data_IF_795133675209
#
_entry.id   IF_795133675209
#
_cell.length_a   1.000
_cell.length_b   1.000
_cell.length_c   1.000
_cell.angle_alpha   90.00
_cell.angle_beta   90.00
_cell.angle_gamma   90.00
#
_symmetry.space_group_name_H-M   'P 1'
#
loop_
_entity.id
_entity.type
_entity.pdbx_description
1 polymer ?
#
# COMPACT_ATOMS: atom_id res chain seq x y z
N UNK A 1 21.78 -4.31 14.37
CA UNK A 1 20.06 -3.85 13.58
C UNK A 1 20.23 -4.94 12.60
N UNK A 2 19.13 -6.15 12.86
CA UNK A 2 19.37 -7.17 12.69
C UNK A 2 18.60 -6.69 11.13
N UNK A 3 18.65 -7.52 9.76
CA UNK A 3 18.39 -8.05 8.66
C UNK A 3 16.93 -7.76 8.22
N UNK A 4 15.84 -8.49 9.45
CA UNK A 4 14.63 -7.74 9.17
C UNK A 4 14.17 -6.31 10.19
N UNK A 5 14.47 -5.90 11.34
CA UNK A 5 14.74 -4.68 11.51
C UNK A 5 14.96 -3.43 10.34
N UNK A 6 16.26 -4.08 9.58
CA UNK A 6 16.63 -2.99 8.48
C UNK A 6 15.23 -3.22 7.52
N UNK A 7 14.75 -4.34 6.82
CA UNK A 7 13.45 -4.38 5.67
C UNK A 7 12.53 -3.81 6.37
N UNK A 8 11.99 -3.95 7.98
CA UNK A 8 11.15 -2.82 8.49
C UNK A 8 11.02 -1.81 8.28
N UNK A 9 12.24 -0.90 8.64
CA UNK A 9 12.58 0.19 8.95
C UNK A 9 11.89 0.85 7.46
N UNK A 10 12.75 0.10 6.35
CA UNK A 10 12.96 1.10 4.90
C UNK A 10 11.49 0.56 4.61
N UNK A 11 10.64 -0.28 4.85
CA UNK A 11 9.30 -0.42 4.23
C UNK A 11 8.59 0.72 5.03
N UNK A 12 8.42 0.84 6.05
CA UNK A 12 8.21 1.73 6.81
C UNK A 12 8.16 3.15 6.22
N UNK A 13 9.10 3.32 6.00
CA UNK A 13 9.65 4.71 5.46
C UNK A 13 9.18 5.10 4.08
N UNK A 14 9.52 3.49 3.19
CA UNK A 14 8.72 3.73 2.08
C UNK A 14 7.38 4.27 1.62
N UNK A 15 6.40 3.47 2.80
CA UNK A 15 5.03 3.75 2.88
C UNK A 15 4.75 4.74 3.57
N UNK A 16 5.10 5.53 4.45
CA UNK A 16 5.34 7.16 4.75
C UNK A 16 5.82 8.11 3.86
N UNK A 17 6.49 7.67 2.92
CA UNK A 17 6.88 8.82 1.61
C UNK A 17 5.45 8.37 0.45
N UNK A 18 4.66 7.80 0.78
CA UNK A 18 3.67 7.37 -0.17
C UNK A 18 2.34 7.47 0.20
N UNK A 19 2.04 7.98 1.95
CA UNK A 19 0.98 7.92 2.50
C UNK A 19 -0.11 8.51 1.73
N UNK A 20 -0.26 9.70 1.31
CA UNK A 20 -0.73 10.37 0.34
C UNK A 20 -1.39 9.47 -0.63
N UNK A 21 -0.71 8.85 -1.71
CA UNK A 21 -1.30 7.94 -2.33
C UNK A 21 -2.15 7.09 -1.59
N UNK A 22 -1.27 6.58 -0.77
CA UNK A 22 -1.96 4.92 -0.18
C UNK A 22 -3.60 5.31 0.60
N UNK A 23 -3.93 6.60 0.89
CA UNK A 23 -5.21 6.66 1.04
C UNK A 23 -5.94 7.32 0.00
N UNK A 24 -4.77 8.73 -0.52
CA UNK A 24 -5.76 9.02 -1.84
C UNK A 24 -6.71 7.67 -2.56
N UNK A 25 -5.84 6.75 -3.43
CA UNK A 25 -6.43 5.90 -4.53
C UNK A 25 -7.55 5.28 -3.82
N UNK A 26 -7.62 4.45 -2.81
CA UNK A 26 -9.11 3.70 -2.55
C UNK A 26 -9.97 4.97 -1.65
N UNK A 27 -9.41 6.09 -1.58
CA UNK A 27 -10.68 7.45 -1.42
C UNK A 27 -11.31 7.27 -2.60
N UNK A 28 -10.89 7.62 -3.88
CA UNK A 28 -11.43 7.67 -4.94
C UNK A 28 -11.96 6.22 -5.99
N UNK A 29 -11.24 5.11 -5.49
CA UNK A 29 -11.94 3.89 -5.84
C UNK A 29 -13.45 4.48 -4.81
N UNK A 30 -13.54 4.62 -3.56
CA UNK A 30 -14.58 4.79 -2.56
C UNK A 30 -15.93 5.24 -3.80
N UNK A 31 -15.35 6.36 -3.92
CA UNK A 31 -16.39 7.19 -4.20
C UNK A 31 -16.73 7.21 -5.64
N UNK A 32 -15.67 6.44 -6.98
CA UNK A 32 -15.96 6.19 -7.95
C UNK A 32 -17.50 4.79 -7.68
N UNK A 33 -17.32 4.09 -7.02
CA UNK A 33 -18.06 3.29 -6.36
C UNK A 33 -19.63 3.74 -5.94
N UNK A 34 -19.47 5.03 -5.46
CA UNK A 34 -20.24 5.34 -4.87
C UNK A 34 -21.52 6.09 -6.16
N UNK A 35 -20.58 6.33 -6.93
CA UNK A 35 -21.02 6.96 -8.06
C UNK A 35 -21.96 6.19 -8.96
N UNK A 36 -21.42 5.08 -9.46
CA UNK A 36 -21.86 4.11 -10.14
C UNK A 36 -23.22 3.17 -9.07
N UNK A 37 -23.16 4.02 -7.97
CA UNK A 37 -24.63 3.51 -7.15
C UNK A 37 -24.16 2.15 -6.57
N UNK A 38 -23.48 1.17 -6.25
CA UNK A 38 -22.83 0.00 -5.41
C UNK A 38 -23.30 0.18 -4.13
N UNK A 39 -23.69 -0.79 -3.77
CA UNK A 39 -24.34 -0.96 -2.13
C UNK A 39 -23.19 -0.45 -1.47
N UNK A 40 -22.85 0.04 -0.31
CA UNK A 40 -22.04 0.72 0.66
C UNK A 40 -20.98 -0.12 1.26
N UNK A 41 -21.86 -1.09 1.34
CA UNK A 41 -20.55 -2.48 1.75
C UNK A 41 -19.60 -3.13 0.93
N UNK A 42 -20.21 -3.00 -0.45
CA UNK A 42 -19.63 -3.67 -1.60
C UNK A 42 -18.22 -2.71 -1.86
N UNK A 43 -18.46 -1.38 -1.76
CA UNK A 43 -17.98 -0.06 -2.25
C UNK A 43 -16.99 -0.06 -1.09
N UNK A 44 -16.98 -0.15 0.27
CA UNK A 44 -16.49 0.12 1.36
C UNK A 44 -15.31 -1.62 1.16
N UNK A 45 -15.69 -2.86 1.16
CA UNK A 45 -14.96 -3.83 0.85
C UNK A 45 -13.88 -3.66 -0.58
N UNK A 46 -13.93 -2.56 -1.34
CA UNK A 46 -13.41 -3.00 -2.26
C UNK A 46 -12.52 -1.60 -2.01
N UNK A 47 -13.01 -1.04 -1.55
CA UNK A 47 -11.74 0.22 -0.79
C UNK A 47 -11.10 -0.15 -0.21
N UNK A 48 -11.31 -0.97 0.97
CA UNK A 48 -10.23 -1.90 2.20
C UNK A 48 -9.24 -2.68 1.52
N UNK A 49 -9.85 -3.11 -0.17
CA UNK A 49 -9.22 -4.21 -0.69
C UNK A 49 -7.66 -3.16 -1.90
N UNK A 50 -8.80 -2.75 -2.05
CA UNK A 50 -8.00 -1.89 -2.90
C UNK A 50 -5.83 -1.24 -1.87
N UNK A 51 -6.44 -0.54 -0.94
CA UNK A 51 -5.91 -0.05 0.07
C UNK A 51 -4.48 -0.95 0.45
N UNK A 52 -5.12 -2.63 0.37
CA UNK A 52 -4.60 -3.52 0.83
C UNK A 52 -3.44 -3.96 -0.13
N UNK A 53 -4.00 -3.78 -1.25
CA UNK A 53 -3.15 -4.04 -2.23
C UNK A 53 -1.79 -3.32 -2.58
N UNK A 54 -2.46 -1.82 -2.99
CA UNK A 54 -1.41 -0.54 -2.69
C UNK A 54 -0.27 -0.46 -1.45
N UNK A 55 -0.62 -0.87 -0.62
CA UNK A 55 0.03 -1.18 0.59
C UNK A 55 1.38 -2.21 0.42
N UNK A 56 0.81 -4.05 -0.15
CA UNK A 56 1.46 -4.54 -0.14
C UNK A 56 2.62 -4.09 -1.33
N UNK A 57 2.24 -3.57 -2.53
CA UNK A 57 2.58 -3.54 -3.75
C UNK A 57 3.37 -2.29 -3.86
N UNK A 58 3.56 -1.44 -2.86
CA UNK A 58 4.20 -0.04 -2.01
C UNK A 58 5.75 -0.70 -1.21
N UNK A 59 5.42 -1.93 -0.41
CA UNK A 59 6.37 -3.12 0.42
C UNK A 59 7.03 -3.72 -0.24
N UNK A 60 6.21 -4.35 -1.08
CA UNK A 60 7.52 -5.16 -2.36
C UNK A 60 8.47 -4.45 -2.96
N UNK A 61 7.70 -3.28 -3.67
CA UNK A 61 8.67 -2.52 -4.71
C UNK A 61 9.77 -2.04 -3.79
N UNK A 62 9.76 -1.78 -2.22
CA UNK A 62 10.74 -1.52 -1.89
C UNK A 62 11.71 -2.82 -1.56
N UNK A 63 11.32 -3.71 -0.83
CA UNK A 63 12.13 -4.86 -0.28
C UNK A 63 12.66 -4.91 -1.97
N UNK A 64 12.24 -5.16 -3.02
CA UNK A 64 13.02 -5.53 -4.77
C UNK A 64 13.97 -4.80 -4.76
N UNK A 65 14.20 -3.46 -4.27
CA UNK A 65 15.17 -2.32 -4.44
C UNK A 65 16.44 -2.70 -3.98
N UNK A 66 15.72 -3.18 -2.19
CA UNK A 66 17.07 -3.27 -1.06
C UNK A 66 17.12 -4.81 -1.02
N UNK A 67 16.98 -5.90 -1.63
CA UNK A 67 17.07 -7.30 -1.30
C UNK A 67 18.65 -7.78 -1.81
N UNK A 68 19.12 -6.86 -2.59
CA UNK A 68 20.51 -6.59 -3.57
C UNK A 68 21.45 -6.19 -2.68
N UNK A 69 20.98 -4.84 -1.62
CA UNK A 69 22.04 -4.49 -1.33
C UNK A 69 23.04 -5.52 -0.14
N UNK A 70 21.83 -6.69 -0.01
CA UNK A 70 22.79 -7.39 0.76
C UNK A 70 22.76 -8.51 0.74
N UNK A 71 23.22 -8.98 -0.43
CA UNK A 71 23.51 -10.67 -1.50
C UNK A 71 25.25 -10.41 -1.80
N UNK A 72 25.51 -8.70 -2.08
CA UNK A 72 26.89 -8.84 -2.37
C UNK A 72 27.67 -7.92 -1.16
#
# INVERSE_FOLDING_TARGET
MTRADYFRAVILKSLKKRWSWLFGLPVLVLIGLLIVEQPLWVAVALAVVSHVLLAGYTAWGSYQRHKYEYTN
#
